data_IF_882721215491
#
_entry.id   IF_882721215491
#
_cell.length_a   1.000
_cell.length_b   1.000
_cell.length_c   1.000
_cell.angle_alpha   90.00
_cell.angle_beta   90.00
_cell.angle_gamma   90.00
#
_symmetry.space_group_name_H-M   'P 1'
#
loop_
_entity.id
_entity.type
_entity.pdbx_description
1 polymer ?
#
# COMPACT_ATOMS: atom_id res chain seq x y z
N UNK A 1 8.13 12.52 13.74
CA UNK A 1 8.45 12.62 12.68
C UNK A 1 7.53 12.58 11.76
N UNK A 2 7.29 13.85 11.01
CA UNK A 2 6.05 13.97 9.93
C UNK A 2 5.93 13.58 9.25
N UNK A 3 4.56 12.90 8.22
CA UNK A 3 4.36 12.04 7.35
C UNK A 3 5.49 12.48 5.86
N UNK A 4 5.74 13.93 5.90
CA UNK A 4 5.97 14.57 5.09
C UNK A 4 7.62 14.40 5.32
N UNK A 5 8.68 14.66 6.25
CA UNK A 5 10.01 14.22 6.69
C UNK A 5 9.99 12.67 6.15
N UNK A 6 8.96 12.14 6.51
CA UNK A 6 9.79 10.61 6.33
C UNK A 6 9.75 10.46 4.79
N UNK A 7 8.64 10.93 3.94
CA UNK A 7 8.12 10.92 2.13
C UNK A 7 9.56 11.49 1.75
N UNK A 8 10.21 12.47 2.30
CA UNK A 8 10.97 13.03 1.62
C UNK A 8 12.52 12.17 1.89
N UNK A 9 12.56 11.65 3.03
CA UNK A 9 13.47 10.94 3.60
C UNK A 9 13.54 9.43 2.80
N UNK A 10 12.57 9.12 2.33
CA UNK A 10 11.98 7.71 1.04
C UNK A 10 12.67 8.10 0.14
N UNK A 11 12.41 9.65 -0.29
CA UNK A 11 12.73 9.59 -2.06
C UNK A 11 13.79 10.24 -1.87
N UNK A 12 14.61 10.85 -0.94
CA UNK A 12 16.20 11.53 -1.07
C UNK A 12 16.58 9.51 -1.55
N UNK A 13 16.38 8.92 -0.28
CA UNK A 13 17.31 7.22 0.08
C UNK A 13 17.10 6.68 -1.30
N UNK A 14 15.91 6.61 -1.78
CA UNK A 14 15.81 6.31 -3.49
C UNK A 14 16.67 6.92 -4.33
N UNK A 15 16.60 8.07 -4.25
CA UNK A 15 17.62 9.16 -5.07
C UNK A 15 18.93 8.63 -4.89
N UNK A 16 19.52 8.43 -3.48
CA UNK A 16 20.24 8.26 -3.48
C UNK A 16 21.54 6.61 -3.48
N UNK A 17 20.39 5.96 -3.63
CA UNK A 17 20.30 4.38 -4.30
C UNK A 17 20.70 4.49 -5.84
N UNK A 18 20.13 4.93 -6.24
CA UNK A 18 20.35 5.01 -7.80
C UNK A 18 21.09 5.94 -8.48
N UNK A 19 21.72 6.72 -7.61
CA UNK A 19 22.34 7.90 -8.08
C UNK A 19 24.15 6.45 -7.80
N UNK A 20 24.05 5.96 -6.64
CA UNK A 20 24.98 4.89 -6.09
C UNK A 20 25.11 3.68 -7.46
N UNK A 21 23.83 2.80 -7.90
CA UNK A 21 23.70 2.58 -9.08
C UNK A 21 24.41 2.67 -10.20
N UNK A 22 23.63 3.76 -10.82
CA UNK A 22 24.34 4.19 -11.84
C UNK A 22 25.91 4.67 -11.76
N UNK A 23 26.53 5.24 -10.78
CA UNK A 23 27.90 5.64 -11.14
C UNK A 23 28.75 4.44 -10.87
N UNK A 24 28.14 3.06 -10.34
CA UNK A 24 28.30 1.82 -10.44
C UNK A 24 28.90 1.30 -11.96
N UNK A 25 27.66 1.47 -12.52
CA UNK A 25 27.62 0.76 -14.36
C UNK A 25 28.25 2.19 -14.95
N UNK A 26 27.72 3.24 -14.83
CA UNK A 26 28.17 4.10 -16.07
C UNK A 26 29.17 5.35 -15.81
N UNK A 27 29.98 5.01 -14.11
CA UNK A 27 31.01 6.61 -13.67
C UNK A 27 29.87 7.91 -14.33
N UNK A 28 30.84 8.98 -14.73
CA UNK A 28 30.34 10.06 -14.18
C UNK A 28 28.77 10.53 -15.77
N UNK A 29 28.97 9.37 -16.81
CA UNK A 29 27.97 9.96 -17.32
C UNK A 29 26.26 8.82 -17.06
N UNK A 30 26.76 7.54 -15.71
CA UNK A 30 25.57 6.94 -15.22
C UNK A 30 25.05 7.64 -14.34
N UNK A 31 26.17 8.34 -13.26
CA UNK A 31 25.58 9.19 -12.61
C UNK A 31 24.78 10.11 -12.59
N UNK A 32 24.79 10.90 -14.05
CA UNK A 32 23.97 12.34 -14.62
C UNK A 32 22.52 11.74 -15.04
N UNK A 33 22.91 10.27 -15.93
CA UNK A 33 21.49 9.87 -16.20
C UNK A 33 20.76 9.01 -15.05
N UNK A 34 21.37 8.68 -14.09
CA UNK A 34 20.49 7.95 -12.54
C UNK A 34 19.74 9.01 -11.95
N UNK A 35 20.62 10.48 -11.96
CA UNK A 35 19.81 11.60 -11.20
C UNK A 35 18.87 12.03 -11.82
N UNK A 36 18.81 12.03 -13.17
CA UNK A 36 17.86 12.35 -14.25
C UNK A 36 17.03 11.65 -13.93
N UNK A 37 16.59 10.28 -13.83
CA UNK A 37 15.95 9.46 -13.96
C UNK A 37 15.34 9.01 -12.74
N UNK A 38 15.79 9.89 -11.32
CA UNK A 38 15.38 9.96 -9.58
C UNK A 38 14.47 11.06 -9.68
N UNK A 39 14.91 12.03 -10.69
CA UNK A 39 13.87 13.28 -10.68
C UNK A 39 13.00 13.04 -11.26
N UNK A 40 12.36 12.61 -12.25
CA UNK A 40 11.22 12.06 -12.99
C UNK A 40 10.90 11.18 -12.12
N UNK A 41 11.44 9.74 -11.44
CA UNK A 41 10.57 9.00 -10.60
C UNK A 41 9.82 9.89 -9.63
N UNK A 42 11.21 10.67 -8.80
CA UNK A 42 10.29 11.16 -7.27
C UNK A 42 9.08 12.44 -8.11
N UNK A 43 9.03 12.69 -8.99
CA UNK A 43 7.86 13.82 -9.42
C UNK A 43 6.72 12.78 -10.35
N UNK A 44 7.29 12.32 -10.55
CA UNK A 44 6.08 11.22 -10.70
C UNK A 44 5.30 10.53 -9.89
N UNK A 45 6.00 10.01 -9.12
CA UNK A 45 5.37 9.19 -7.74
C UNK A 45 4.86 10.03 -6.77
N UNK A 46 5.01 11.14 -7.01
CA UNK A 46 4.05 12.52 -5.72
C UNK A 46 2.81 13.32 -6.41
N UNK A 47 2.99 13.30 -7.43
CA UNK A 47 1.84 13.57 -7.96
C UNK A 47 1.40 12.36 -9.26
N UNK A 48 1.53 11.09 -9.01
CA UNK A 48 0.78 10.51 -10.10
C UNK A 48 1.02 8.78 -9.07
N UNK A 49 1.14 9.02 -8.18
CA UNK A 49 1.34 7.57 -7.15
C UNK A 49 -0.06 6.74 -7.11
N UNK A 50 -1.05 7.30 -6.77
CA UNK A 50 -2.18 7.37 -6.84
C UNK A 50 -3.30 6.08 -8.05
N UNK A 51 -2.47 7.20 -9.31
CA UNK A 51 -3.19 6.35 -10.36
C UNK A 51 -2.04 5.40 -10.76
N UNK A 52 -0.98 5.09 -10.47
CA UNK A 52 -0.13 3.82 -10.64
C UNK A 52 -0.73 2.84 -9.88
N UNK A 53 -0.98 3.12 -8.50
CA UNK A 53 -1.23 2.43 -7.75
C UNK A 53 -2.80 1.83 -8.17
N UNK A 54 -3.63 2.47 -8.67
CA UNK A 54 -5.23 2.29 -8.88
C UNK A 54 -5.37 1.20 -10.56
N UNK A 55 -4.16 1.75 -11.11
CA UNK A 55 -3.68 1.06 -12.69
C UNK A 55 -3.07 0.00 -12.26
N UNK A 56 -2.36 -0.33 -11.36
CA UNK A 56 -1.90 -1.59 -11.23
C UNK A 56 -2.80 -2.67 -10.88
N UNK A 57 -3.49 -2.18 -9.78
CA UNK A 57 -4.98 -3.04 -9.38
C UNK A 57 -6.09 -3.23 -10.29
N UNK A 58 -6.32 -3.17 -11.67
CA UNK A 58 -7.41 -2.73 -12.62
C UNK A 58 -8.37 -2.14 -11.92
N UNK A 59 -7.92 -0.69 -11.21
CA UNK A 59 -9.10 -0.31 -10.37
C UNK A 59 -9.90 0.75 -10.82
N UNK A 60 -11.29 0.09 -11.17
CA UNK A 60 -12.68 1.38 -11.64
C UNK A 60 -13.62 2.21 -10.88
N UNK A 61 -13.30 3.19 -11.25
CA UNK A 61 -13.97 4.24 -10.46
C UNK A 61 -15.79 3.60 -10.28
N UNK A 62 -15.96 3.88 -9.00
CA UNK A 62 -17.67 3.41 -8.12
C UNK A 62 -17.78 4.30 -8.68
N UNK A 63 -19.61 4.53 -9.61
CA UNK A 63 -20.14 5.63 -9.72
C UNK A 63 -21.31 5.72 -9.19
N UNK A 64 -21.96 6.90 -8.51
CA UNK A 64 -22.94 7.11 -7.31
C UNK A 64 -24.42 6.51 -7.90
N UNK A 65 -24.47 5.68 -9.22
CA UNK A 65 -25.68 5.05 -9.41
C UNK A 65 -25.19 3.57 -9.10
N UNK A 66 -23.92 3.13 -9.78
CA UNK A 66 -23.38 1.76 -9.14
C UNK A 66 -23.64 1.32 -7.49
N UNK A 67 -23.14 2.26 -6.91
CA UNK A 67 -23.48 1.99 -5.56
C UNK A 67 -23.59 2.52 -4.52
N UNK A 68 -24.79 3.29 -4.27
CA UNK A 68 -25.35 4.70 -3.78
C UNK A 68 -25.62 4.23 -2.20
N UNK A 69 -25.15 2.92 -1.22
CA UNK A 69 -24.97 3.09 -0.20
C UNK A 69 -23.38 3.02 0.09
N UNK A 70 -22.35 2.93 -0.96
CA UNK A 70 -21.18 3.13 -0.27
C UNK A 70 -20.97 4.80 -0.64
N UNK A 71 -21.40 5.16 -1.26
CA UNK A 71 -21.54 6.62 -1.56
C UNK A 71 -22.29 7.63 -0.51
N UNK A 72 -23.09 7.29 0.24
CA UNK A 72 -23.80 7.88 0.98
C UNK A 72 -22.08 7.55 2.00
N UNK A 73 -22.06 6.29 2.90
CA UNK A 73 -21.15 5.76 4.07
C UNK A 73 -19.92 6.84 3.83
N UNK A 74 -19.22 6.88 2.96
CA UNK A 74 -18.24 7.78 2.39
C UNK A 74 -18.42 8.98 2.77
N UNK A 75 -19.96 9.71 2.23
CA UNK A 75 -20.10 11.29 2.00
C UNK A 75 -20.11 11.76 3.47
N UNK A 76 -20.82 11.02 4.10
CA UNK A 76 -21.06 11.39 5.43
C UNK A 76 -20.16 11.02 6.77
N UNK A 77 -19.41 9.75 6.64
CA UNK A 77 -17.42 10.36 7.00
C UNK A 77 -16.73 10.88 6.87
N UNK A 78 -16.70 11.62 5.71
CA UNK A 78 -15.63 12.75 5.10
C UNK A 78 -16.55 14.21 5.19
N UNK A 79 -17.76 14.26 5.59
CA UNK A 79 -17.99 15.41 6.15
C UNK A 79 -17.71 15.28 8.28
N UNK A 80 -18.03 14.06 8.83
CA UNK A 80 -17.60 14.19 9.73
C UNK A 80 -16.07 14.29 10.18
N UNK A 81 -15.63 14.32 9.71
CA UNK A 81 -13.84 13.96 9.49
C UNK A 81 -13.25 15.51 9.13
N UNK A 82 -14.17 16.02 8.40
CA UNK A 82 -13.99 17.73 8.38
C UNK A 82 -12.86 17.99 6.83
N UNK A 83 -13.05 16.81 5.96
CA UNK A 83 -12.30 16.43 4.54
C UNK A 83 -13.49 16.45 3.41
N UNK A 84 -12.72 16.75 2.39
CA UNK A 84 -13.64 16.61 0.64
C UNK A 84 -13.86 15.00 0.65
N UNK A 85 -14.74 15.04 0.19
CA UNK A 85 -15.80 13.62 -0.29
C UNK A 85 -14.24 12.91 -1.17
N UNK A 86 -13.70 11.96 -0.67
CA UNK A 86 -12.86 11.03 -1.74
C UNK A 86 -13.05 10.42 -2.51
N UNK A 87 -12.74 10.10 -3.91
CA UNK A 87 -13.21 9.29 -4.93
C UNK A 87 -13.49 7.95 -4.84
N UNK A 88 -13.97 7.12 -4.86
CA UNK A 88 -14.04 5.37 -4.44
C UNK A 88 -14.20 4.78 -5.62
N UNK A 89 -13.54 4.11 -5.58
CA UNK A 89 -12.77 2.84 -6.50
C UNK A 89 -13.24 1.12 -6.46
N UNK A 90 -13.46 0.27 -7.17
CA UNK A 90 -13.27 -0.99 -6.56
C UNK A 90 -12.70 -1.62 -7.53
N UNK A 91 -11.70 -2.37 -7.04
CA UNK A 91 -11.14 -3.33 -7.43
C UNK A 91 -11.53 -4.85 -7.88
N UNK A 92 -11.36 -5.44 -9.08
CA UNK A 92 -12.23 -6.69 -9.47
C UNK A 92 -11.72 -7.59 -9.08
N UNK A 93 -11.37 -7.68 -7.70
CA UNK A 93 -10.44 -8.82 -6.67
C UNK A 93 -11.10 -9.41 -6.09
N UNK A 94 -11.29 -10.71 -6.27
CA UNK A 94 -12.07 -11.33 -4.79
C UNK A 94 -11.47 -11.44 -3.27
N UNK A 95 -9.99 -11.33 -3.23
CA UNK A 95 -9.00 -11.19 -2.15
C UNK A 95 -9.56 -9.66 -1.45
N UNK A 96 -10.73 -10.50 -0.15
CA UNK A 96 -11.21 -8.94 0.69
C UNK A 96 -10.22 -8.00 0.99
N UNK A 97 -9.99 -6.84 0.56
CA UNK A 97 -9.70 -5.85 0.98
C UNK A 97 -10.17 -4.47 0.39
N UNK A 98 -9.23 -3.08 1.42
CA UNK A 98 -9.37 -1.81 1.02
C UNK A 98 -8.36 -0.48 1.12
N UNK A 99 -8.01 0.10 0.72
CA UNK A 99 -7.04 0.90 1.23
C UNK A 99 -7.29 2.43 0.85
N UNK A 100 -6.69 3.55 1.37
CA UNK A 100 -6.83 4.78 1.15
C UNK A 100 -5.31 5.22 -0.24
N UNK A 101 -5.66 5.92 -0.88
CA UNK A 101 -4.29 6.77 -1.32
C UNK A 101 -4.59 8.09 -1.93
N UNK A 102 -3.29 8.78 -2.18
CA UNK A 102 -3.50 10.44 -2.50
C UNK A 102 -2.48 11.16 -1.67
N UNK A 103 -2.35 11.90 -2.69
CA UNK A 103 -1.28 13.16 -2.31
C UNK A 103 -1.29 14.43 -0.63
N UNK A 104 -2.81 14.13 -0.85
CA UNK A 104 -3.58 14.81 0.01
C UNK A 104 -4.74 14.87 0.08
N UNK A 105 -5.67 15.36 0.76
CA UNK A 105 -7.28 15.13 1.46
C UNK A 105 -7.91 15.53 -0.29
N UNK A 106 -7.83 16.51 -0.88
CA UNK A 106 -8.05 16.95 -1.82
C UNK A 106 -7.91 16.45 -2.77
N UNK A 107 -6.89 15.47 -3.03
CA UNK A 107 -6.69 14.12 -3.92
C UNK A 107 -6.91 12.78 -3.88
N UNK A 108 -7.38 12.54 -2.30
CA UNK A 108 -7.21 11.20 -1.69
C UNK A 108 -8.69 10.38 -2.73
N UNK A 109 -7.93 9.34 -2.90
CA UNK A 109 -8.91 8.25 -3.14
C UNK A 109 -8.99 6.60 -2.26
N UNK A 110 -10.18 6.73 -2.19
CA UNK A 110 -10.43 4.88 -1.28
C UNK A 110 -10.88 3.75 -2.16
N UNK A 111 -10.11 2.92 -2.00
CA UNK A 111 -10.21 1.85 -2.93
C UNK A 111 -11.02 0.33 -2.15
N UNK A 112 -12.15 -0.21 -2.72
CA UNK A 112 -12.19 -1.60 -2.12
C UNK A 112 -12.47 -2.49 -3.26
N UNK A 113 -11.88 -3.80 -2.73
CA UNK A 113 -12.36 -5.08 -3.65
C UNK A 113 -13.52 -5.69 -3.80
N UNK A 114 -14.02 -5.88 -4.76
CA UNK A 114 -15.29 -6.97 -5.01
C UNK A 114 -15.28 -8.11 -3.89
N UNK A 115 -14.29 -8.89 -3.50
CA UNK A 115 -14.37 -9.77 -1.95
C UNK A 115 -14.98 -8.62 -0.94
N UNK A 116 -14.30 -7.57 -0.35
CA UNK A 116 -14.56 -6.95 0.58
C UNK A 116 -16.28 -6.54 0.57
N UNK A 117 -16.71 -6.12 -0.47
CA UNK A 117 -17.84 -5.71 -0.64
C UNK A 117 -18.74 -7.23 -0.32
N UNK A 118 -18.56 -7.64 -0.93
CA UNK A 118 -18.96 -9.24 -0.59
C UNK A 118 -19.20 -9.95 0.93
N UNK A 119 -18.02 -9.86 1.34
CA UNK A 119 -17.85 -10.49 2.86
C UNK A 119 -18.46 -10.05 4.09
N UNK A 120 -18.22 -8.10 3.95
CA UNK A 120 -18.86 -7.64 5.02
C UNK A 120 -20.38 -7.36 5.25
N UNK A 121 -20.61 -6.83 6.24
CA UNK A 121 -22.26 -6.67 6.55
C UNK A 121 -21.73 -5.23 6.03
N UNK A 122 -22.64 -3.96 6.07
CA UNK A 122 -23.11 -2.54 5.74
C UNK A 122 -22.31 -1.95 6.66
N UNK A 123 -22.46 -2.79 8.41
CA UNK A 123 -21.87 -1.49 9.32
C UNK A 123 -20.23 -2.01 9.18
N UNK A 124 -19.45 -3.21 9.35
CA UNK A 124 -18.37 -3.85 9.12
C UNK A 124 -17.86 -3.21 7.76
N UNK A 125 -18.35 -3.23 6.53
CA UNK A 125 -17.96 -2.17 5.51
C UNK A 125 -17.57 -0.82 6.17
N UNK A 126 -19.01 -0.16 6.48
CA UNK A 126 -18.92 1.37 6.97
C UNK A 126 -17.43 1.51 8.10
N UNK A 127 -16.92 0.40 9.06
CA UNK A 127 -16.47 0.26 9.53
C UNK A 127 -14.75 0.29 9.16
N UNK A 128 -14.68 -0.14 7.76
CA UNK A 128 -13.33 -0.40 7.05
C UNK A 128 -13.08 1.40 6.34
N UNK A 129 -13.95 1.58 5.71
CA UNK A 129 -14.11 2.86 5.15
C UNK A 129 -14.20 3.70 6.18
N UNK A 130 -14.56 3.81 7.15
CA UNK A 130 -13.95 5.02 7.94
C UNK A 130 -12.95 5.16 8.46
N UNK A 131 -12.31 4.15 8.67
CA UNK A 131 -10.79 3.31 8.82
C UNK A 131 -9.48 3.81 8.41
N UNK A 132 -10.08 3.62 6.48
CA UNK A 132 -9.99 4.41 5.74
C UNK A 132 -9.62 6.28 5.40
N UNK A 133 -10.89 6.71 5.64
CA UNK A 133 -10.84 8.09 6.06
C UNK A 133 -10.01 8.63 6.97
N UNK A 134 -9.63 7.65 8.51
CA UNK A 134 -8.97 7.74 9.03
C UNK A 134 -7.87 8.31 8.70
N UNK A 135 -7.08 7.30 7.60
CA UNK A 135 -5.50 7.70 7.42
C UNK A 135 -5.57 9.75 6.42
N UNK A 136 -6.80 9.16 5.70
CA UNK A 136 -7.04 10.88 4.75
C UNK A 136 -6.99 12.13 5.66
N UNK A 137 -7.92 11.78 6.97
CA UNK A 137 -8.24 12.90 7.61
C UNK A 137 -6.42 12.99 8.54
N UNK A 138 -6.06 12.13 9.13
CA UNK A 138 -4.33 12.11 9.49
C UNK A 138 -3.16 12.44 9.03
N UNK A 139 -3.58 12.64 7.21
CA UNK A 139 -2.49 12.67 6.58
C UNK A 139 -1.15 12.15 6.42
N UNK A 140 -1.49 11.02 6.50
CA UNK A 140 -1.04 9.81 6.21
C UNK A 140 -0.79 8.97 4.63
N UNK A 141 -1.85 8.93 3.68
CA UNK A 141 -1.79 7.89 2.62
C UNK A 141 -0.72 8.77 1.63
N UNK A 142 0.14 9.94 1.65
CA UNK A 142 1.22 10.05 0.68
C UNK A 142 1.92 9.40 1.11
N UNK A 143 2.63 8.73 2.45
CA UNK A 143 3.83 8.34 2.49
C UNK A 143 3.71 6.66 2.15
N UNK A 144 2.36 6.21 2.09
CA UNK A 144 2.26 4.94 1.81
C UNK A 144 1.75 4.57 0.62
N UNK A 145 1.76 5.43 0.25
CA UNK A 145 1.35 5.63 -1.44
C UNK A 145 2.86 5.45 -1.97
N UNK A 146 3.45 6.46 -1.76
CA UNK A 146 4.73 6.69 -2.46
C UNK A 146 5.81 5.82 -2.16
N UNK A 147 5.86 5.08 -0.48
CA UNK A 147 6.53 3.62 -0.55
C UNK A 147 6.21 2.80 -1.60
N UNK A 148 4.93 2.12 -1.67
CA UNK A 148 4.62 1.16 -1.98
C UNK A 148 4.98 1.26 -3.68
N UNK A 149 5.22 2.51 -4.32
CA UNK A 149 5.36 2.75 -5.68
C UNK A 149 6.39 3.29 -5.73
N UNK A 150 7.44 3.31 -4.48
CA UNK A 150 8.90 2.79 -4.71
C UNK A 150 9.11 1.30 -4.68
N UNK A 151 8.79 0.84 -3.85
CA UNK A 151 9.07 -0.64 -3.47
C UNK A 151 8.55 -1.28 -4.71
N UNK A 152 7.98 -1.47 -5.16
CA UNK A 152 7.24 -1.45 -6.95
C UNK A 152 7.90 -1.47 -7.47
N UNK A 153 8.95 -0.33 -8.23
CA UNK A 153 9.53 0.04 -8.86
C UNK A 153 11.13 -0.73 -8.39
N UNK A 154 11.00 -1.12 -7.35
CA UNK A 154 12.30 -1.85 -6.70
C UNK A 154 12.15 -2.93 -7.38
N UNK A 155 11.09 -3.84 -6.92
CA UNK A 155 10.86 -4.66 -7.03
C UNK A 155 10.62 -4.94 -8.91
N UNK A 156 10.37 -4.28 -9.96
CA UNK A 156 10.11 -4.01 -11.28
C UNK A 156 11.36 -4.10 -11.74
N UNK A 157 12.48 -3.17 -11.09
CA UNK A 157 13.98 -3.48 -11.62
C UNK A 157 14.49 -4.66 -11.44
N UNK A 158 14.25 -5.30 -10.25
CA UNK A 158 15.08 -6.38 -9.95
C UNK A 158 14.35 -7.90 -11.03
N UNK A 159 12.93 -7.67 -11.06
CA UNK A 159 12.54 -9.21 -12.40
C UNK A 159 13.22 -8.47 -13.46
N UNK A 160 13.02 -7.16 -13.86
CA UNK A 160 13.83 -6.94 -15.00
C UNK A 160 15.60 -7.29 -15.69
N UNK A 161 16.10 -6.91 -14.26
CA UNK A 161 17.41 -7.87 -14.24
C UNK A 161 17.71 -8.99 -14.26
N UNK A 162 16.57 -9.64 -13.24
CA UNK A 162 16.28 -11.77 -13.67
C UNK A 162 16.22 -11.90 -15.39
N UNK A 163 15.27 -10.74 -15.80
CA UNK A 163 14.61 -11.52 -17.27
C UNK A 163 15.80 -11.02 -18.09
N UNK A 164 16.78 -10.11 -18.02
CA UNK A 164 17.49 -9.97 -19.25
C UNK A 164 18.90 -11.11 -18.89
N UNK A 165 19.10 -11.36 -17.58
CA UNK A 165 19.95 -12.00 -17.20
C UNK A 165 19.67 -13.39 -18.31
N UNK A 166 18.45 -13.91 -17.69
CA UNK A 166 17.52 -15.23 -18.31
C UNK A 166 18.06 -15.28 -19.93
N UNK A 167 17.42 -14.37 -20.42
CA UNK A 167 17.50 -14.08 -21.90
C UNK A 167 18.48 -13.11 -23.05
N UNK A 168 19.40 -12.41 -22.00
CA UNK A 168 20.53 -11.61 -22.51
C UNK A 168 22.24 -12.09 -22.91
N UNK A 169 22.16 -13.20 -21.97
CA UNK A 169 23.70 -13.40 -21.90
C UNK A 169 23.65 -15.35 -21.64
N UNK A 170 23.47 -15.82 -23.03
CA UNK A 170 24.62 -17.04 -22.75
C UNK A 170 23.96 -18.22 -22.67
N UNK A 171 23.45 -19.38 -23.52
CA UNK A 171 23.43 -20.58 -23.29
C UNK A 171 22.53 -21.69 -22.21
N UNK A 172 21.90 -22.47 -23.43
CA UNK A 172 21.58 -23.99 -22.86
C UNK A 172 22.44 -24.42 -22.06
N UNK A 173 22.31 -24.84 -20.44
CA UNK A 173 22.32 -26.11 -20.19
C UNK A 173 21.99 -26.56 -18.82
N UNK A 174 21.53 -25.77 -18.01
CA UNK A 174 21.42 -25.74 -16.62
C UNK A 174 19.80 -25.52 -15.67
N UNK A 175 19.65 -26.09 -15.26
CA UNK A 175 18.64 -25.97 -14.67
C UNK A 175 18.07 -24.88 -13.08
N UNK A 176 18.76 -24.32 -13.29
CA UNK A 176 19.26 -23.64 -12.21
C UNK A 176 19.16 -21.86 -12.60
N UNK A 177 18.63 -21.49 -11.28
CA UNK A 177 17.74 -19.93 -11.60
C UNK A 177 18.76 -19.26 -11.76
N UNK A 178 19.10 -18.27 -12.79
CA UNK A 178 20.29 -16.99 -12.88
C UNK A 178 21.10 -16.30 -11.66
N UNK A 179 22.20 -16.35 -11.39
CA UNK A 179 22.67 -15.88 -10.20
C UNK A 179 23.27 -14.93 -9.98
N UNK A 180 22.95 -14.49 -11.55
CA UNK A 180 23.15 -12.23 -11.37
C UNK A 180 22.11 -12.04 -11.17
N UNK A 181 21.20 -12.87 -11.70
CA UNK A 181 19.19 -12.00 -10.45
C UNK A 181 19.11 -12.70 -9.51
N UNK A 182 19.89 -13.47 -8.92
CA UNK A 182 19.74 -13.90 -7.39
C UNK A 182 20.59 -12.99 -6.82
N UNK A 183 21.79 -12.62 -7.12
CA UNK A 183 22.65 -11.44 -6.43
C UNK A 183 21.88 -10.24 -6.65
N UNK A 184 21.41 -9.60 -7.61
CA UNK A 184 20.10 -8.27 -7.35
C UNK A 184 19.24 -8.12 -6.79
N UNK A 185 18.67 -9.44 -6.83
CA UNK A 185 17.27 -9.78 -5.76
C UNK A 185 17.91 -9.70 -4.23
N UNK A 186 19.20 -9.94 -4.09
CA UNK A 186 19.50 -10.52 -2.44
C UNK A 186 19.79 -8.83 -2.03
N UNK A 187 20.46 -7.85 -3.02
CA UNK A 187 20.66 -6.91 -2.44
C UNK A 187 19.11 -6.09 -2.61
N UNK A 188 18.58 -6.09 -3.53
CA UNK A 188 17.74 -4.78 -3.78
C UNK A 188 16.25 -4.83 -3.21
N UNK A 189 16.42 -6.42 -2.87
CA UNK A 189 15.05 -6.39 -2.06
C UNK A 189 14.86 -6.31 -0.47
N UNK A 190 16.08 -6.47 0.34
CA UNK A 190 16.19 -5.54 1.47
C UNK A 190 16.51 -4.18 1.78
N UNK A 191 16.51 -3.62 0.63
CA UNK A 191 16.48 -1.95 0.32
C UNK A 191 14.50 -2.03 0.23
N UNK A 192 14.17 -2.37 -0.92
CA UNK A 192 12.55 -2.29 -0.84
C UNK A 192 12.04 -2.33 0.36
N UNK A 193 12.23 -3.75 1.12
CA UNK A 193 11.74 -3.83 2.23
C UNK A 193 12.05 -2.38 3.41
N UNK A 194 13.54 -2.42 3.67
CA UNK A 194 13.87 -1.59 3.86
C UNK A 194 12.69 0.41 4.17
N UNK A 195 12.43 0.58 2.98
CA UNK A 195 11.68 1.72 2.46
C UNK A 195 10.43 1.32 2.87
N UNK A 196 9.90 0.09 2.76
CA UNK A 196 8.44 0.00 2.96
C UNK A 196 8.35 0.21 4.98
N UNK A 197 9.68 -0.30 5.20
CA UNK A 197 9.10 -0.76 6.92
C UNK A 197 9.33 0.80 7.07
N UNK A 198 9.85 2.29 6.94
CA UNK A 198 10.60 3.20 7.50
C UNK A 198 8.71 4.18 6.83
N UNK A 199 8.10 3.97 5.92
CA UNK A 199 7.11 4.09 5.70
C UNK A 199 5.73 4.21 6.53
N UNK A 200 6.21 2.86 7.59
CA UNK A 200 4.99 2.28 8.25
C UNK A 200 5.12 2.74 9.65
N UNK A 201 4.13 3.09 10.66
CA UNK A 201 3.91 3.51 11.94
C UNK A 201 2.83 2.94 12.18
N UNK A 202 3.03 1.55 12.98
CA UNK A 202 2.10 0.94 14.08
C UNK A 202 1.64 2.09 14.92
N UNK A 203 1.51 3.30 15.56
CA UNK A 203 0.88 4.49 16.20
C UNK A 203 0.28 5.01 14.80
N UNK A 204 0.12 4.98 13.75
CA UNK A 204 -0.72 5.42 12.76
C UNK A 204 -1.91 4.93 12.09
N UNK A 205 -1.41 3.10 12.42
CA UNK A 205 -2.61 2.20 12.36
C UNK A 205 -3.34 2.34 13.56
N UNK A 206 -3.19 2.29 15.03
CA UNK A 206 -3.79 2.45 15.91
C UNK A 206 -4.47 3.68 15.86
N UNK A 207 -4.17 4.87 15.67
CA UNK A 207 -4.72 6.14 15.05
C UNK A 207 -5.57 6.16 14.25
N UNK A 208 -5.60 5.14 13.15
CA UNK A 208 -6.65 5.08 12.28
C UNK A 208 -7.66 4.58 12.49
N UNK A 209 -7.55 3.48 13.42
CA UNK A 209 -8.34 2.64 14.30
C UNK A 209 -9.38 3.28 15.31
N UNK A 210 -8.68 4.19 16.27
CA UNK A 210 -9.44 4.95 17.08
C UNK A 210 -9.89 6.11 15.89
N UNK A 211 -9.52 6.86 15.23
CA UNK A 211 -10.73 8.09 14.04
C UNK A 211 -11.92 6.83 13.10
N UNK A 212 -11.06 6.06 12.93
CA UNK A 212 -12.12 5.18 12.27
C UNK A 212 -13.34 4.70 13.10
N UNK A 213 -13.04 4.50 14.12
CA UNK A 213 -13.78 3.92 15.50
C UNK A 213 -14.82 5.04 16.19
N UNK A 214 -14.33 6.12 16.05
CA UNK A 214 -15.31 7.52 16.58
C UNK A 214 -15.69 8.08 15.16
N UNK A 215 -15.17 7.96 13.96
CA UNK A 215 -16.43 8.21 12.68
C UNK A 215 -17.60 7.30 12.53
N UNK A 216 -17.31 6.18 13.05
CA UNK A 216 -18.26 5.07 12.34
C UNK A 216 -19.03 4.99 13.04
N UNK A 217 -19.16 5.72 14.72
CA UNK A 217 -19.75 5.65 15.65
C UNK A 217 -19.66 4.40 16.53
N UNK A 218 -19.33 3.14 16.23
CA UNK A 218 -19.31 1.66 16.79
C UNK A 218 -17.76 1.26 16.72
N UNK A 219 -16.47 1.11 17.36
CA UNK A 219 -15.50 0.42 16.59
C UNK A 219 -15.73 -1.05 16.77
N UNK A 220 -17.13 -1.52 17.36
CA UNK A 220 -17.11 -3.37 16.92
C UNK A 220 -17.09 -3.58 15.48
N UNK A 221 -17.50 -2.71 15.02
CA UNK A 221 -17.98 -2.52 13.54
C UNK A 221 -16.64 -2.87 12.80
N UNK A 222 -15.37 -2.17 12.84
CA UNK A 222 -14.05 -2.52 12.84
C UNK A 222 -13.56 -3.65 12.87
N UNK A 223 -13.59 -3.93 14.42
CA UNK A 223 -13.11 -5.23 14.98
C UNK A 223 -13.38 -5.96 14.37
N UNK A 224 -14.90 -6.41 13.75
CA UNK A 224 -15.53 -7.54 13.26
C UNK A 224 -14.67 -7.95 12.00
N UNK A 225 -14.90 -6.46 11.00
CA UNK A 225 -14.66 -6.63 9.69
C UNK A 225 -12.81 -7.03 9.88
N UNK A 226 -11.95 -6.53 10.43
CA UNK A 226 -10.68 -7.21 10.76
C UNK A 226 -10.66 -8.61 10.99
N UNK A 227 -11.60 -9.67 11.92
CA UNK A 227 -11.00 -10.73 12.21
C UNK A 227 -11.86 -11.29 10.97
N UNK A 228 -12.74 -10.99 9.89
CA UNK A 228 -13.52 -11.63 8.68
C UNK A 228 -12.33 -11.46 7.76
N UNK A 229 -11.42 -9.98 7.33
CA UNK A 229 -10.37 -9.73 6.37
C UNK A 229 -9.37 -11.10 6.65
N UNK A 230 -9.04 -11.40 7.95
CA UNK A 230 -7.81 -11.69 8.07
C UNK A 230 -7.99 -12.84 8.00
N UNK A 231 -9.38 -13.57 8.32
CA UNK A 231 -9.26 -15.18 8.00
C UNK A 231 -9.34 -15.54 6.80
N UNK A 232 -9.95 -14.13 5.60
CA UNK A 232 -10.41 -14.67 4.27
C UNK A 232 -9.68 -13.81 3.24
N UNK A 233 -8.45 -13.25 3.86
CA UNK A 233 -7.17 -12.80 2.83
C UNK A 233 -5.96 -14.45 2.72
N UNK A 234 -5.88 -14.87 3.80
CA UNK A 234 -5.63 -15.94 3.83
C UNK A 234 -5.86 -17.37 3.17
N UNK A 235 -7.11 -17.30 2.45
CA UNK A 235 -7.63 -18.52 2.22
C UNK A 235 -7.59 -17.80 -0.02
N UNK A 236 -8.08 -16.51 0.25
CA UNK A 236 -7.89 -16.37 -0.95
C UNK A 236 -7.02 -14.92 -1.08
N UNK A 237 -5.55 -15.30 -1.34
CA UNK A 237 -4.28 -14.78 -1.81
C UNK A 237 -4.83 -13.52 -2.40
N UNK A 238 -4.59 -12.24 -2.83
CA UNK A 238 -4.73 -11.16 -3.49
C UNK A 238 -3.44 -11.17 -4.74
N UNK A 239 -3.85 -11.09 -5.98
CA UNK A 239 -3.03 -10.76 -6.89
C UNK A 239 -2.04 -9.25 -7.03
N UNK A 240 -1.01 -8.99 -6.90
CA UNK A 240 -0.26 -7.96 -6.99
C UNK A 240 0.89 -7.96 -6.38
N UNK A 241 1.77 -7.14 -5.89
CA UNK A 241 2.99 -7.00 -5.93
C UNK A 241 3.19 -7.07 -4.59
N UNK A 242 4.32 -7.89 -2.89
CA UNK A 242 4.13 -7.73 -1.95
C UNK A 242 4.83 -6.20 -1.24
N UNK A 243 5.01 -5.24 -2.75
CA UNK A 243 5.38 -3.98 -2.52
C UNK A 243 4.39 -2.78 -2.02
N UNK A 244 3.16 -3.53 -2.10
CA UNK A 244 2.10 -2.76 -2.05
C UNK A 244 1.33 -3.03 -0.67
N UNK A 245 2.01 -3.78 0.14
CA UNK A 245 1.42 -4.54 1.33
C UNK A 245 1.12 -3.69 2.29
N UNK A 246 1.59 -2.75 2.53
CA UNK A 246 1.60 -1.50 3.41
C UNK A 246 0.66 -0.81 3.08
N UNK A 247 -0.22 -1.19 2.22
CA UNK A 247 -1.15 0.26 1.77
C UNK A 247 -3.24 -0.62 2.27
N UNK A 248 -2.64 -1.79 2.57
CA UNK A 248 -4.27 -2.92 2.42
C UNK A 248 -4.24 -2.48 3.66
N UNK A 249 -5.73 -2.81 4.31
CA UNK A 249 -5.91 -2.67 5.77
C UNK A 249 -5.58 -3.98 6.53
N UNK A 250 -5.58 -5.51 5.29
CA UNK A 250 -4.53 -6.17 5.91
C UNK A 250 -3.75 -6.80 5.02
N UNK A 251 -2.62 -7.67 5.70
CA UNK A 251 -2.10 -8.56 4.82
C UNK A 251 -2.51 -9.19 4.08
N UNK A 252 -2.27 -9.03 1.95
CA UNK A 252 -3.37 -9.91 1.55
C UNK A 252 -2.33 -10.74 0.74
N UNK A 253 -0.82 -10.96 1.21
CA UNK A 253 -0.02 -11.93 0.60
C UNK A 253 0.57 -13.03 1.38
N UNK A 254 0.00 -12.78 2.32
CA UNK A 254 0.62 -14.31 3.96
C UNK A 254 0.46 -15.43 3.32
N UNK A 255 1.01 -16.10 2.20
CA UNK A 255 1.28 -17.38 1.57
C UNK A 255 3.13 -17.72 0.89
N UNK A 256 4.03 -16.65 1.20
CA UNK A 256 5.37 -17.07 0.59
C UNK A 256 6.16 -16.58 1.64
N UNK A 257 7.12 -17.09 1.42
CA UNK A 257 8.52 -17.00 2.61
C UNK A 257 9.05 -15.54 2.99
N UNK A 258 8.78 -14.97 1.37
CA UNK A 258 9.20 -13.44 1.73
C UNK A 258 8.64 -12.47 2.34
N UNK A 259 7.32 -12.81 3.06
CA UNK A 259 6.12 -12.21 3.75
C UNK A 259 6.53 -11.90 5.12
N UNK A 260 8.04 -11.67 5.77
CA UNK A 260 8.07 -11.65 7.26
C UNK A 260 9.06 -10.31 7.16
N UNK A 261 9.80 -10.22 5.89
CA UNK A 261 10.82 -8.57 5.87
C UNK A 261 9.39 -7.65 5.56
N UNK A 262 8.41 -8.18 4.71
CA UNK A 262 7.00 -7.16 4.54
C UNK A 262 6.28 -7.21 5.44
N UNK A 263 6.47 -7.60 6.52
CA UNK A 263 5.05 -7.73 7.20
C UNK A 263 5.03 -6.25 7.91
N UNK A 264 3.97 -5.80 7.88
CA UNK A 264 3.99 -4.08 8.01
C UNK A 264 2.95 -3.56 8.93
N UNK A 265 1.71 -4.74 9.14
CA UNK A 265 0.41 -4.19 10.04
C UNK A 265 1.11 -4.90 11.75
N UNK A 266 0.32 -4.27 12.09
CA UNK A 266 0.14 -4.23 13.87
C UNK A 266 -0.30 -6.02 13.47
N UNK A 267 -0.36 -6.93 14.86
CA UNK A 267 -0.91 -8.24 14.92
C UNK A 267 -2.36 -7.38 14.82
N UNK A 268 -3.40 -8.49 14.24
CA UNK A 268 -4.50 -7.72 14.48
C UNK A 268 -5.59 -8.05 15.18
N UNK A 269 -5.18 -8.77 16.28
CA UNK A 269 -5.29 -9.49 17.56
C UNK A 269 -5.14 -7.99 18.21
N UNK A 270 -3.80 -7.46 18.65
CA UNK A 270 -3.69 -6.19 19.47
C UNK A 270 -4.64 -5.11 18.76
N UNK A 271 -5.25 -4.96 17.51
CA UNK A 271 -6.19 -4.08 16.92
C UNK A 271 -7.54 -4.42 17.42
N UNK A 272 -7.80 -5.59 17.12
CA UNK A 272 -9.09 -6.04 17.85
C UNK A 272 -9.48 -5.66 19.21
N UNK A 273 -8.27 -6.00 19.58
CA UNK A 273 -8.04 -5.74 21.10
C UNK A 273 -8.34 -4.56 22.08
N UNK A 274 -7.67 -3.29 21.06
CA UNK A 274 -8.10 -1.89 21.69
C UNK A 274 -9.46 -1.31 21.19
N UNK A 275 -10.34 -2.03 19.87
CA UNK A 275 -11.27 -1.94 19.32
C UNK A 275 -12.39 -2.19 20.62
N UNK A 276 -12.34 -3.65 21.01
CA UNK A 276 -13.00 -4.08 22.38
C UNK A 276 -13.03 -2.87 23.25
N UNK A 277 -11.96 -2.96 23.83
CA UNK A 277 -11.48 -1.79 24.91
C UNK A 277 -12.29 -0.53 24.78
N UNK A 278 -12.19 0.22 23.45
CA UNK A 278 -12.39 0.90 23.61
C UNK A 278 -14.35 1.38 23.34
N UNK A 279 -14.86 0.03 22.63
CA UNK A 279 -16.62 -0.35 23.20
C UNK A 279 -16.74 -0.43 24.50
N UNK A 280 -15.91 -0.88 25.10
CA UNK A 280 -16.42 -1.42 27.16
C UNK A 280 -15.90 0.03 27.70
N UNK A 281 -15.03 1.26 27.09
CA UNK A 281 -14.78 2.43 27.52
C UNK A 281 -16.03 3.57 27.47
N UNK A 282 -17.25 3.10 26.87
CA UNK A 282 -17.87 4.09 26.23
C UNK A 282 -19.19 3.94 27.04
#
# INVERSE_FOLDING_TARGET
>A
MTSQIKTVLLLGLLTGLLMMLGGAMGGRAGLVLAFGFAMVMNVGSYWYSDKIVLKMYKAQELSPGDAPHIHRVVEEMAQAAGIPKPRIFLIPQDSPNAFATGRNPENAVVAVTRGIVNILSPDELKGVLAHELGHIANRDILIQTVAAVLAGAIVFIANMLQWTAIFGFGNDDEEGGNPIAALAMAFLAPIAAGLIQMAISRSREYLADDTGARLAGNPLHLAGALGKLDSASKQVPMEGSPATENMFIVAPFSGKRAASLFATHPPIEDRIARLRAMAEGR
#
